data_IF_183153711662
#
_entry.id   IF_183153711662
#
_cell.length_a   1.000
_cell.length_b   1.000
_cell.length_c   1.000
_cell.angle_alpha   90.00
_cell.angle_beta   90.00
_cell.angle_gamma   90.00
#
_symmetry.space_group_name_H-M   'P 1'
#
loop_
_entity.id
_entity.type
_entity.pdbx_description
1 polymer ?
#
# COMPACT_ATOMS: atom_id res chain seq x y z
N UNK A 1 32.95 38.93 20.88
CA UNK A 1 33.45 39.31 20.24
C UNK A 1 33.53 38.50 18.30
N UNK A 2 32.63 39.32 17.45
CA UNK A 2 32.54 40.78 17.02
C UNK A 2 31.24 40.43 16.19
N UNK A 3 30.77 41.59 16.37
CA UNK A 3 29.36 41.98 15.31
C UNK A 3 29.85 42.06 14.26
N UNK A 4 29.00 41.75 12.95
CA UNK A 4 29.13 42.61 11.84
C UNK A 4 27.70 41.66 10.93
N UNK A 5 26.51 42.81 10.73
CA UNK A 5 26.29 44.46 10.87
C UNK A 5 26.31 44.96 9.22
N UNK A 6 25.13 45.41 8.63
CA UNK A 6 24.97 45.92 7.68
C UNK A 6 25.13 45.50 6.14
N UNK A 7 23.90 45.56 4.90
CA UNK A 7 23.38 46.21 4.70
C UNK A 7 22.05 46.45 4.01
N UNK A 8 21.07 46.71 4.16
CA UNK A 8 19.82 46.78 2.99
C UNK A 8 19.68 47.13 1.77
N UNK A 9 19.16 47.49 0.62
CA UNK A 9 19.08 47.68 -0.66
C UNK A 9 17.68 47.80 -0.59
N UNK A 10 16.89 48.56 -0.90
CA UNK A 10 15.51 48.99 -1.32
C UNK A 10 15.53 49.44 -2.40
N UNK A 11 15.23 49.03 -3.39
CA UNK A 11 15.03 49.91 -5.20
C UNK A 11 13.28 49.67 -5.08
N UNK A 12 12.71 50.91 -5.26
CA UNK A 12 11.86 50.69 -5.50
C UNK A 12 11.63 51.93 -6.76
N UNK A 13 11.04 51.20 -8.14
CA UNK A 13 10.76 51.96 -9.32
C UNK A 13 8.94 51.98 -9.60
N UNK A 14 8.56 53.08 -9.24
CA UNK A 14 7.21 52.98 -9.57
C UNK A 14 7.55 53.65 -11.21
N UNK A 15 6.88 53.43 -12.69
CA UNK A 15 6.47 54.13 -13.84
C UNK A 15 5.76 54.13 -13.86
N UNK A 16 4.33 54.48 -14.34
CA UNK A 16 3.08 54.46 -14.76
C UNK A 16 3.22 55.10 -16.07
N UNK A 17 2.73 54.39 -17.43
CA UNK A 17 2.59 54.74 -18.83
C UNK A 17 1.23 53.92 -19.14
N UNK A 18 0.33 54.93 -18.94
CA UNK A 18 -0.83 54.23 -20.35
C UNK A 18 -0.58 55.32 -21.13
N UNK A 19 -0.94 54.24 -22.96
CA UNK A 19 -1.76 54.82 -23.54
C UNK A 19 -2.71 53.87 -24.29
N UNK A 20 -3.67 54.37 -24.25
CA UNK A 20 -5.22 54.43 -24.67
C UNK A 20 -4.90 53.92 -26.71
N UNK A 21 -5.31 52.45 -26.95
CA UNK A 21 -5.80 52.70 -28.67
C UNK A 21 -7.41 51.70 -28.18
N UNK A 22 -8.45 52.40 -28.79
CA UNK A 22 -9.28 52.03 -29.06
C UNK A 22 -9.35 51.03 -30.40
N UNK A 23 -9.75 49.89 -30.53
CA UNK A 23 -10.46 49.47 -31.45
C UNK A 23 -11.38 48.19 -31.12
N UNK A 24 -12.48 49.05 -31.56
CA UNK A 24 -13.84 48.62 -32.15
C UNK A 24 -13.96 47.38 -33.01
N UNK A 25 -14.25 46.35 -32.52
CA UNK A 25 -15.11 45.21 -33.07
C UNK A 25 -16.44 44.51 -32.46
N UNK A 26 -17.36 44.95 -32.76
CA UNK A 26 -18.41 44.31 -32.92
C UNK A 26 -18.70 42.59 -33.17
N UNK A 27 -19.09 41.79 -32.48
CA UNK A 27 -20.00 40.83 -32.97
C UNK A 27 -19.33 39.39 -32.02
N UNK A 28 -20.45 38.73 -31.30
CA UNK A 28 -20.93 37.30 -30.92
C UNK A 28 -20.10 37.18 -30.09
N UNK A 29 -21.29 36.73 -28.42
CA UNK A 29 -21.30 35.81 -27.29
C UNK A 29 -20.91 34.35 -28.02
N UNK A 30 -20.07 34.08 -28.07
CA UNK A 30 -19.68 32.47 -27.92
C UNK A 30 -19.08 32.14 -26.79
N UNK A 31 -20.21 31.13 -25.71
CA UNK A 31 -19.95 30.22 -24.40
C UNK A 31 -19.44 29.24 -25.40
N UNK A 32 -18.22 29.14 -25.43
CA UNK A 32 -17.26 28.05 -25.78
C UNK A 32 -16.50 27.41 -24.45
N UNK A 33 -16.87 26.35 -23.78
CA UNK A 33 -16.03 26.26 -22.64
C UNK A 33 -14.72 26.00 -22.51
N UNK A 34 -13.74 25.97 -21.75
CA UNK A 34 -12.72 25.91 -21.65
C UNK A 34 -12.62 24.35 -21.69
N UNK A 35 -12.56 24.15 -22.93
CA UNK A 35 -12.02 22.37 -22.58
C UNK A 35 -10.46 22.76 -22.61
N UNK A 36 -9.83 22.63 -21.42
CA UNK A 36 -8.85 22.42 -20.72
C UNK A 36 -8.10 21.29 -21.64
N UNK A 37 -6.95 21.84 -22.85
CA UNK A 37 -6.22 20.56 -23.07
C UNK A 37 -5.12 20.02 -21.92
N UNK A 38 -5.59 19.44 -21.23
CA UNK A 38 -4.71 19.44 -19.94
C UNK A 38 -3.91 18.71 -20.23
N UNK A 39 -2.51 18.62 -20.43
CA UNK A 39 -1.82 16.70 -20.58
C UNK A 39 -2.17 16.30 -19.86
N UNK A 40 -1.32 14.76 -20.08
CA UNK A 40 -1.91 13.62 -18.93
C UNK A 40 -1.33 13.91 -17.61
N UNK A 41 -1.93 13.88 -16.93
CA UNK A 41 -1.97 13.88 -15.61
C UNK A 41 -0.62 13.65 -14.90
N UNK A 42 0.19 13.78 -14.23
CA UNK A 42 1.26 12.94 -13.48
C UNK A 42 1.03 12.58 -11.86
N UNK A 43 1.36 11.71 -11.39
CA UNK A 43 0.74 11.19 -10.16
C UNK A 43 2.10 10.31 -9.46
N UNK A 44 2.57 10.93 -8.62
CA UNK A 44 3.89 10.05 -7.45
C UNK A 44 3.08 9.37 -6.65
N UNK A 45 3.59 8.01 -6.81
CA UNK A 45 2.85 6.76 -6.08
C UNK A 45 4.49 6.60 -5.58
N UNK A 46 4.46 5.83 -4.27
CA UNK A 46 5.49 5.40 -3.60
C UNK A 46 5.04 3.96 -2.47
N UNK A 47 5.63 3.25 -2.58
CA UNK A 47 5.52 1.95 -1.77
C UNK A 47 6.70 1.40 -1.37
N UNK A 48 6.76 0.52 0.20
CA UNK A 48 7.36 0.26 1.28
C UNK A 48 8.13 -1.38 0.27
N UNK A 49 8.95 -1.24 -0.82
CA UNK A 49 9.41 -2.15 -1.32
C UNK A 49 8.58 -2.90 -2.23
N UNK A 50 8.69 -2.22 -3.66
CA UNK A 50 8.07 -2.53 -5.06
C UNK A 50 8.09 -3.95 -5.13
N UNK A 51 9.21 -4.29 -5.36
CA UNK A 51 9.80 -5.40 -5.45
C UNK A 51 9.11 -6.78 -4.80
N UNK A 52 7.99 -6.17 -3.83
CA UNK A 52 7.68 -7.44 -2.92
C UNK A 52 6.15 -7.60 -3.64
N UNK A 53 6.23 -9.01 -3.66
CA UNK A 53 5.06 -9.69 -4.44
C UNK A 53 3.49 -8.94 -4.35
N UNK A 54 3.39 -8.73 -3.40
CA UNK A 54 2.03 -7.71 -2.61
C UNK A 54 2.00 -6.89 -3.19
N UNK A 55 3.06 -5.81 -3.46
CA UNK A 55 2.68 -4.76 -4.59
C UNK A 55 3.41 -5.26 -6.10
N UNK A 56 3.36 -6.38 -6.79
CA UNK A 56 3.43 -6.35 -7.73
C UNK A 56 2.27 -5.47 -8.62
N UNK A 57 1.40 -5.11 -8.58
CA UNK A 57 0.70 -5.06 -9.42
C UNK A 57 0.23 -3.57 -9.77
N UNK A 58 1.37 -2.43 -8.75
CA UNK A 58 2.05 -1.20 -9.15
C UNK A 58 2.37 -1.31 -10.51
N UNK A 59 4.10 -2.26 -10.46
CA UNK A 59 4.94 -2.03 -11.53
C UNK A 59 4.15 -2.81 -13.00
N UNK A 60 3.82 -4.22 -12.42
CA UNK A 60 2.46 -4.77 -13.76
C UNK A 60 1.82 -3.71 -14.70
N UNK A 61 1.07 -3.26 -13.76
CA UNK A 61 0.33 -1.70 -14.49
C UNK A 61 1.26 -1.11 -14.96
N UNK A 62 2.42 -0.43 -15.17
CA UNK A 62 3.16 0.42 -15.86
C UNK A 62 3.56 -0.21 -17.27
N UNK A 63 3.64 -2.05 -16.53
CA UNK A 63 4.69 -3.14 -17.84
C UNK A 63 3.75 -3.52 -19.10
N UNK A 64 1.98 -3.44 -18.34
CA UNK A 64 0.71 -3.81 -19.30
C UNK A 64 0.39 -3.05 -20.22
N UNK A 65 1.37 -1.61 -19.93
CA UNK A 65 0.91 -0.16 -20.35
C UNK A 65 -0.70 0.76 -20.21
N UNK A 66 -1.32 0.06 -18.99
CA UNK A 66 -2.49 0.55 -18.45
C UNK A 66 -2.21 1.74 -18.30
N UNK A 67 -1.09 2.07 -17.31
CA UNK A 67 -1.19 3.82 -16.78
C UNK A 67 -1.16 4.37 -18.29
N UNK A 68 -0.60 4.15 -18.97
CA UNK A 68 -0.65 5.08 -20.47
C UNK A 68 -2.02 4.78 -21.10
N UNK A 69 -2.65 3.36 -21.18
CA UNK A 69 -3.82 3.12 -21.76
C UNK A 69 -4.91 4.14 -21.08
N UNK A 70 -5.20 4.19 -19.98
CA UNK A 70 -6.42 5.16 -19.21
C UNK A 70 -5.69 6.97 -19.03
N UNK A 71 -4.44 7.23 -19.81
CA UNK A 71 -4.24 8.61 -19.97
C UNK A 71 -3.88 8.81 -18.44
N UNK A 72 -2.52 8.03 -17.76
CA UNK A 72 -1.87 8.96 -16.79
C UNK A 72 -0.74 8.37 -16.90
N UNK A 73 0.01 9.39 -16.18
CA UNK A 73 1.57 8.96 -16.12
C UNK A 73 1.88 8.86 -14.32
N UNK A 74 2.14 7.99 -14.31
CA UNK A 74 2.79 7.11 -12.38
C UNK A 74 4.00 7.20 -12.60
N UNK A 75 4.70 8.10 -11.53
CA UNK A 75 5.86 7.83 -10.75
C UNK A 75 5.88 7.09 -10.25
N UNK A 76 6.62 6.08 -10.08
CA UNK A 76 6.93 4.79 -8.91
C UNK A 76 8.22 5.01 -8.39
N UNK A 77 8.09 4.90 -6.99
CA UNK A 77 9.09 5.32 -6.34
C UNK A 77 9.07 3.87 -4.91
N UNK A 78 10.68 3.84 -4.31
CA UNK A 78 10.67 3.06 -3.53
C UNK A 78 10.68 3.45 -2.05
N UNK A 79 10.37 3.22 -1.23
CA UNK A 79 10.39 3.68 0.21
C UNK A 79 11.90 2.42 0.46
N UNK A 80 13.09 2.66 0.82
CA UNK A 80 14.09 1.63 1.33
C UNK A 80 13.95 1.11 2.74
N UNK A 81 13.53 1.71 3.93
CA UNK A 81 13.65 1.02 5.43
C UNK A 81 11.99 0.41 5.85
N UNK A 82 11.05 0.18 5.71
CA UNK A 82 9.78 -0.79 5.50
C UNK A 82 8.64 -0.35 5.60
N UNK A 83 8.24 0.36 4.71
CA UNK A 83 6.24 0.43 4.34
C UNK A 83 7.02 2.13 5.15
N UNK A 84 6.43 2.41 5.84
CA UNK A 84 6.03 3.87 6.65
C UNK A 84 6.30 5.02 6.66
N UNK A 85 7.57 4.86 5.98
CA UNK A 85 7.86 6.38 5.25
C UNK A 85 7.22 6.64 3.94
N UNK A 86 6.56 5.49 3.29
CA UNK A 86 5.49 6.21 2.39
C UNK A 86 3.95 6.65 2.50
N UNK A 87 3.58 5.95 3.47
CA UNK A 87 2.26 6.43 4.13
C UNK A 87 2.82 8.19 4.76
N UNK A 88 3.63 8.29 5.33
CA UNK A 88 4.86 9.77 5.95
C UNK A 88 4.59 10.48 4.75
N UNK A 89 5.37 9.89 3.80
CA UNK A 89 5.77 11.23 2.39
C UNK A 89 4.59 10.80 1.86
N UNK A 90 3.17 10.18 1.86
CA UNK A 90 2.12 10.70 1.22
C UNK A 90 1.17 11.53 2.31
N UNK A 91 1.41 11.59 3.77
CA UNK A 91 0.82 12.55 4.40
C UNK A 91 1.39 14.01 4.76
N UNK A 92 2.67 13.88 4.11
CA UNK A 92 3.61 15.05 4.24
C UNK A 92 3.26 16.20 2.87
N UNK A 93 2.33 15.40 1.51
CA UNK A 93 2.72 15.63 0.44
C UNK A 93 4.15 15.56 -0.40
N UNK A 94 4.64 15.00 0.12
CA UNK A 94 5.79 14.43 -0.81
C UNK A 94 5.97 13.30 -2.23
N UNK A 95 4.73 12.82 -1.90
CA UNK A 95 3.87 11.69 -3.03
C UNK A 95 2.48 12.22 -2.69
N UNK A 96 2.07 11.66 -4.30
CA UNK A 96 0.57 12.04 -3.70
C UNK A 96 -0.44 10.82 -3.08
N UNK A 97 0.26 9.99 -3.77
CA UNK A 97 -0.48 8.62 -3.27
C UNK A 97 0.71 7.76 -2.23
N UNK A 98 0.50 6.83 -1.54
CA UNK A 98 1.03 5.53 -1.17
C UNK A 98 0.25 4.26 -1.62
N UNK A 99 1.38 3.30 -1.68
CA UNK A 99 0.76 1.85 -1.60
C UNK A 99 1.42 1.34 -0.32
N UNK A 100 0.14 1.01 0.44
CA UNK A 100 0.53 1.29 1.52
C UNK A 100 -0.66 -0.13 1.73
N UNK A 101 -0.88 -0.35 3.50
CA UNK A 101 -1.78 -0.90 4.27
C UNK A 101 -2.87 -0.24 4.07
N UNK A 102 -4.46 -1.17 4.30
CA UNK A 102 -5.89 -0.26 4.79
C UNK A 102 -6.01 0.15 5.85
N UNK A 103 -5.29 -0.45 6.93
CA UNK A 103 -5.40 -0.34 8.52
C UNK A 103 -4.83 1.14 8.61
N UNK A 104 -3.66 1.59 7.88
CA UNK A 104 -3.13 2.86 8.08
C UNK A 104 -3.95 4.11 7.95
N UNK A 105 -5.28 3.99 6.96
CA UNK A 105 -6.44 5.03 7.12
C UNK A 105 -6.80 5.47 8.67
N UNK A 106 -7.26 4.59 9.23
CA UNK A 106 -7.95 3.87 10.72
C UNK A 106 -7.47 4.50 11.55
N UNK A 107 -5.67 4.59 11.40
CA UNK A 107 -4.39 5.37 12.14
C UNK A 107 -4.29 6.51 11.91
N UNK A 108 -4.70 6.71 10.74
CA UNK A 108 -4.68 8.69 10.31
C UNK A 108 -5.40 9.41 10.94
N UNK A 109 -7.01 8.46 10.77
CA UNK A 109 -8.32 9.42 11.10
C UNK A 109 -7.92 9.47 12.56
N UNK A 110 -7.78 8.44 13.24
CA UNK A 110 -7.49 8.21 14.77
C UNK A 110 -6.67 9.78 15.38
N UNK A 111 -5.86 9.75 14.43
CA UNK A 111 -4.92 11.01 14.69
C UNK A 111 -5.07 12.37 14.17
N UNK A 112 -6.61 12.52 13.74
CA UNK A 112 -6.89 13.75 12.56
C UNK A 112 -6.56 14.12 11.49
N UNK A 113 -5.95 13.60 10.90
CA UNK A 113 -5.73 13.25 9.50
C UNK A 113 -6.56 12.71 8.49
N UNK A 114 -6.93 13.21 7.50
CA UNK A 114 -8.09 12.40 6.70
C UNK A 114 -7.36 11.43 5.25
N UNK A 115 -7.33 10.13 5.47
CA UNK A 115 -6.89 9.85 4.17
C UNK A 115 -7.60 8.10 3.92
N UNK A 116 -7.99 8.50 2.88
CA UNK A 116 -8.45 7.33 2.20
C UNK A 116 -8.14 6.38 1.07
N UNK A 117 -8.23 5.01 0.84
CA UNK A 117 -8.12 4.01 -0.07
C UNK A 117 -9.26 4.19 -0.97
N UNK A 118 -8.52 4.01 -2.12
CA UNK A 118 -9.51 4.91 -3.11
C UNK A 118 -9.36 3.90 -4.24
N UNK A 119 -8.65 2.06 -4.18
CA UNK A 119 -8.60 0.93 -4.40
C UNK A 119 -7.91 -0.17 -3.54
N UNK A 120 -8.52 -1.52 -3.31
CA UNK A 120 -8.16 -2.35 -2.46
C UNK A 120 -7.52 -3.27 -3.47
N UNK A 121 -6.32 -3.94 -3.29
CA UNK A 121 -5.70 -4.95 -4.26
C UNK A 121 -5.75 -6.42 -3.50
N UNK A 122 -5.63 -5.93 -2.27
CA UNK A 122 -5.48 -7.56 -1.38
C UNK A 122 -6.73 -7.45 -0.43
N UNK A 123 -7.36 -9.27 -0.16
CA UNK A 123 -8.06 -9.16 1.12
C UNK A 123 -7.42 -9.80 2.01
N UNK A 124 -6.05 -9.87 1.50
CA UNK A 124 -4.80 -10.45 2.88
C UNK A 124 -3.98 -9.91 2.95
N UNK A 125 -3.19 -9.81 4.02
CA UNK A 125 -1.97 -9.52 4.35
C UNK A 125 -0.61 -9.73 2.82
N UNK A 126 -1.24 -11.10 2.65
CA UNK A 126 0.10 -11.92 1.57
C UNK A 126 1.58 -12.15 2.79
N UNK A 127 1.01 -12.48 4.08
CA UNK A 127 2.25 -12.52 5.19
C UNK A 127 2.52 -14.08 5.56
N UNK A 128 3.26 -14.40 6.43
CA UNK A 128 3.37 -15.38 7.18
C UNK A 128 4.28 -15.13 8.27
N UNK A 129 4.35 -15.51 9.46
CA UNK A 129 5.28 -15.43 10.64
C UNK A 129 6.22 -16.80 10.57
N UNK A 130 7.32 -16.21 9.38
CA UNK A 130 8.54 -17.47 9.83
C UNK A 130 9.48 -16.83 11.15
N UNK A 131 9.53 -18.43 11.46
CA UNK A 131 9.87 -18.85 12.23
C UNK A 131 11.43 -19.64 12.66
N UNK A 132 12.16 -19.15 13.31
CA UNK A 132 13.63 -20.97 13.44
C UNK A 132 13.18 -21.56 14.13
N UNK A 133 13.60 -22.78 13.78
CA UNK A 133 13.03 -24.61 14.37
C UNK A 133 13.41 -24.33 16.14
N UNK A 134 14.65 -23.46 16.16
CA UNK A 134 14.76 -23.11 17.95
C UNK A 134 13.41 -22.54 18.24
N UNK A 135 13.10 -21.34 17.83
CA UNK A 135 11.80 -20.44 18.79
C UNK A 135 11.19 -21.35 19.48
N UNK A 136 10.56 -22.36 18.80
CA UNK A 136 10.04 -23.33 19.56
C UNK A 136 7.91 -22.97 18.94
N UNK A 137 7.94 -21.60 18.33
CA UNK A 137 6.85 -21.28 17.95
C UNK A 137 5.93 -21.84 17.04
N UNK A 138 4.97 -21.80 17.46
CA UNK A 138 4.15 -23.34 15.96
C UNK A 138 2.37 -22.40 16.03
N UNK A 139 2.19 -21.74 17.26
CA UNK A 139 1.02 -20.46 17.33
C UNK A 139 1.41 -18.98 17.90
N UNK A 140 0.74 -18.05 17.82
CA UNK A 140 0.93 -16.61 18.60
C UNK A 140 0.65 -16.40 20.02
N UNK A 141 0.31 -18.07 20.32
CA UNK A 141 0.45 -17.85 22.11
C UNK A 141 1.77 -18.19 22.11
N UNK A 142 2.61 -18.82 21.67
CA UNK A 142 3.95 -19.00 22.08
C UNK A 142 4.78 -17.76 21.75
N UNK A 143 4.50 -16.62 21.46
CA UNK A 143 5.22 -15.58 21.38
C UNK A 143 5.51 -14.85 22.22
N UNK A 144 5.44 -15.38 23.71
CA UNK A 144 5.88 -14.59 24.81
C UNK A 144 7.39 -15.21 25.13
N UNK A 145 7.80 -13.85 25.45
CA UNK A 145 9.05 -13.98 25.80
C UNK A 145 10.14 -14.24 23.90
N UNK A 146 9.27 -14.06 23.17
CA UNK A 146 10.28 -14.20 21.54
C UNK A 146 10.49 -12.69 21.03
N UNK A 147 11.77 -12.74 20.34
CA UNK A 147 12.00 -11.77 19.66
C UNK A 147 11.39 -11.84 17.89
N UNK A 148 10.11 -10.79 17.81
CA UNK A 148 9.26 -10.88 16.74
C UNK A 148 10.20 -9.99 15.76
N UNK A 149 10.81 -10.30 14.61
CA UNK A 149 11.07 -8.93 13.26
C UNK A 149 9.71 -8.63 12.81
N UNK A 150 9.55 -7.57 12.45
CA UNK A 150 8.93 -6.93 11.59
C UNK A 150 9.34 -6.45 10.51
N UNK A 151 8.92 -5.69 9.26
CA UNK A 151 9.29 -4.87 8.39
C UNK A 151 10.00 -3.45 9.05
N UNK A 152 8.69 -2.69 9.79
CA UNK A 152 9.31 -1.99 10.71
C UNK A 152 8.15 -1.71 12.09
N UNK A 153 8.96 -0.96 12.64
CA UNK A 153 7.22 -0.38 14.19
C UNK A 153 6.70 0.24 13.59
N UNK A 154 5.59 0.15 13.97
CA UNK A 154 4.43 0.87 13.08
C UNK A 154 3.98 0.26 11.72
N UNK A 155 4.69 -0.14 11.11
CA UNK A 155 3.84 -0.97 10.25
C UNK A 155 2.64 -1.96 10.07
N UNK A 156 2.16 -2.35 8.80
CA UNK A 156 1.47 -2.92 8.72
C UNK A 156 1.70 -4.63 9.39
N UNK A 157 3.02 -5.17 9.14
CA UNK A 157 3.50 -6.38 9.87
C UNK A 157 3.50 -6.36 11.51
N UNK A 158 3.63 -5.21 12.00
CA UNK A 158 4.24 -4.79 13.39
C UNK A 158 2.48 -5.07 14.21
N UNK A 159 1.61 -4.36 13.54
CA UNK A 159 -0.01 -4.42 13.92
C UNK A 159 -0.72 -5.94 13.80
N UNK A 160 -0.16 -6.68 12.66
CA UNK A 160 -0.54 -7.59 12.68
C UNK A 160 0.26 -8.91 13.47
N UNK A 161 1.51 -8.66 14.15
CA UNK A 161 1.65 -9.49 14.88
C UNK A 161 1.42 -9.54 16.05
N UNK A 162 1.53 -7.71 16.44
CA UNK A 162 0.59 -7.45 18.03
C UNK A 162 -0.80 -8.20 17.77
N UNK A 163 -1.39 -8.40 16.84
CA UNK A 163 -2.63 -8.63 17.16
C UNK A 163 -2.80 -9.99 16.91
N UNK A 164 -2.27 -10.52 16.21
CA UNK A 164 -1.89 -12.41 16.41
C UNK A 164 -1.83 -12.59 17.76
N UNK A 165 -0.74 -11.98 18.65
CA UNK A 165 -0.78 -11.80 20.26
C UNK A 165 -1.37 -11.51 20.90
N UNK A 166 -1.94 -10.40 21.18
CA UNK A 166 -3.46 -10.61 21.75
C UNK A 166 -4.66 -10.99 21.55
N UNK A 167 -4.88 -11.43 20.34
CA UNK A 167 -6.18 -12.65 20.12
C UNK A 167 -5.51 -14.11 20.89
N UNK A 168 -4.24 -14.23 21.25
CA UNK A 168 -4.09 -15.22 22.02
C UNK A 168 -3.93 -14.81 23.66
N UNK A 169 -3.86 -13.82 24.23
CA UNK A 169 -4.17 -13.12 25.49
C UNK A 169 -2.87 -12.57 25.42
N UNK A 170 -1.27 -12.69 24.82
CA UNK A 170 0.04 -12.21 24.60
C UNK A 170 0.02 -10.56 24.81
N UNK A 171 0.00 -10.28 25.58
CA UNK A 171 0.37 -8.52 25.34
C UNK A 171 1.75 -8.36 24.84
N UNK A 172 1.47 -7.12 24.41
CA UNK A 172 2.96 -6.45 23.43
C UNK A 172 3.63 -6.29 24.34
N UNK A 173 3.52 -6.16 25.82
CA UNK A 173 4.65 -6.19 26.80
C UNK A 173 5.66 -7.55 27.00
N UNK A 174 5.03 -8.35 26.67
CA UNK A 174 5.50 -9.84 26.48
C UNK A 174 6.17 -10.35 25.78
N UNK A 175 6.42 -9.79 24.66
CA UNK A 175 7.32 -10.21 23.77
C UNK A 175 8.15 -8.86 23.33
N UNK A 176 9.46 -9.27 22.06
CA UNK A 176 9.98 -7.88 21.82
C UNK A 176 10.13 -7.79 20.29
N UNK A 177 9.96 -6.41 19.88
CA UNK A 177 9.54 -6.15 18.43
C UNK A 177 10.70 -5.67 18.28
N UNK A 178 11.31 -6.26 16.85
CA UNK A 178 12.41 -5.95 16.11
C UNK A 178 11.89 -5.54 14.98
N UNK A 179 12.57 -4.12 14.51
CA UNK A 179 12.44 -3.78 13.27
C UNK A 179 13.50 -4.14 12.58
N UNK A 180 13.19 -5.49 11.17
CA UNK A 180 14.57 -5.87 10.48
C UNK A 180 14.62 -5.77 9.08
N UNK A 181 13.67 -5.07 8.53
CA UNK A 181 13.45 -4.82 7.35
C UNK A 181 12.72 -5.98 6.70
N UNK A 182 13.22 -6.35 5.41
CA UNK A 182 13.12 -7.36 5.03
C UNK A 182 13.79 -8.21 3.88
N UNK A 183 14.00 -8.92 2.93
CA UNK A 183 14.81 -10.11 2.48
C UNK A 183 15.64 -10.39 3.27
N UNK A 184 17.25 -9.97 2.31
CA UNK A 184 18.41 -10.44 3.24
C UNK A 184 18.68 -9.66 4.76
N UNK A 185 18.31 -8.78 5.18
CA UNK A 185 18.15 -8.37 6.20
C UNK A 185 17.21 -9.09 7.49
N UNK A 186 16.30 -9.75 7.22
CA UNK A 186 15.27 -10.37 7.68
C UNK A 186 15.65 -11.67 7.87
N UNK A 187 16.08 -12.38 6.75
CA UNK A 187 17.20 -13.70 6.78
C UNK A 187 18.19 -13.97 7.75
N UNK A 188 18.87 -12.85 7.74
CA UNK A 188 20.11 -12.63 8.58
C UNK A 188 20.01 -12.70 10.10
N UNK A 189 18.88 -12.02 10.13
CA UNK A 189 18.06 -12.06 11.59
C UNK A 189 17.70 -12.86 12.10
N UNK A 190 17.01 -13.80 11.57
CA UNK A 190 16.50 -15.34 11.68
C UNK A 190 17.88 -16.36 11.62
N UNK A 191 18.67 -16.05 11.11
CA UNK A 191 20.37 -17.17 11.07
C UNK A 191 20.71 -16.58 11.63
N UNK A 192 21.50 -15.68 12.45
CA UNK A 192 21.99 -14.90 13.33
C UNK A 192 21.36 -15.11 14.75
N UNK A 193 20.02 -15.50 14.92
CA UNK A 193 19.26 -15.49 16.18
C UNK A 193 19.16 -14.03 16.79
N UNK A 194 19.15 -13.05 16.18
CA UNK A 194 18.65 -11.47 16.52
C UNK A 194 17.03 -11.69 16.65
N UNK A 195 16.36 -12.25 16.09
CA UNK A 195 15.12 -12.84 15.91
C UNK A 195 14.60 -14.20 15.74
N UNK A 196 13.58 -14.54 16.73
CA UNK A 196 13.17 -15.95 17.07
C UNK A 196 12.04 -16.17 15.58
N UNK A 197 11.39 -15.28 15.09
CA UNK A 197 10.08 -15.29 13.79
C UNK A 197 10.45 -14.14 12.99
N UNK A 198 10.09 -14.37 12.20
CA UNK A 198 10.06 -12.51 11.50
C UNK A 198 8.38 -12.47 10.55
N UNK A 199 7.80 -11.63 10.84
CA UNK A 199 6.71 -11.13 10.03
C UNK A 199 7.07 -10.79 8.64
N UNK A 200 7.24 -11.47 6.94
CA UNK A 200 7.49 -11.12 6.11
C UNK A 200 6.76 -11.78 4.86
N UNK A 201 6.87 -11.44 3.85
CA UNK A 201 6.23 -11.77 2.66
C UNK A 201 7.23 -12.34 1.58
N UNK A 202 6.86 -12.80 0.17
CA UNK A 202 7.82 -13.37 -0.86
C UNK A 202 8.39 -11.74 -1.44
N UNK A 203 9.81 -12.02 -1.88
CA UNK A 203 10.43 -12.88 -1.97
C UNK A 203 11.00 -13.71 -0.65
N UNK A 204 10.87 -13.19 0.53
CA UNK A 204 11.68 -13.20 1.85
C UNK A 204 11.26 -14.91 2.62
N UNK A 205 10.06 -14.87 2.43
CA UNK A 205 9.16 -16.40 2.58
C UNK A 205 9.91 -17.29 2.01
N UNK A 206 9.95 -17.44 0.50
CA UNK A 206 10.93 -18.58 0.15
C UNK A 206 11.96 -19.02 0.13
N UNK A 207 13.27 -17.57 0.28
CA UNK A 207 14.48 -17.42 0.60
C UNK A 207 14.80 -18.08 2.16
N UNK A 208 14.12 -17.76 3.14
CA UNK A 208 14.09 -18.38 4.22
C UNK A 208 13.74 -20.07 4.34
N UNK A 209 12.79 -20.37 3.60
CA UNK A 209 13.12 -21.87 3.70
C UNK A 209 13.60 -22.81 2.78
N UNK A 210 14.13 -21.82 1.14
CA UNK A 210 15.25 -22.54 0.83
C UNK A 210 17.31 -22.50 1.42
N UNK A 211 16.87 -21.69 2.50
CA UNK A 211 17.78 -21.69 3.22
C UNK A 211 17.72 -22.21 4.41
N UNK A 212 16.89 -23.24 4.49
CA UNK A 212 16.42 -23.95 5.93
C UNK A 212 16.60 -23.02 7.06
N UNK A 213 16.89 -21.94 6.99
CA UNK A 213 16.41 -20.96 8.23
C UNK A 213 15.55 -20.93 8.99
N UNK A 214 14.21 -20.85 8.16
CA UNK A 214 13.00 -20.82 9.41
C UNK A 214 11.84 -21.95 8.54
N UNK A 215 10.65 -21.93 8.81
CA UNK A 215 9.44 -22.25 8.24
C UNK A 215 8.33 -21.50 8.94
N UNK A 216 6.76 -21.84 7.97
CA UNK A 216 5.96 -20.66 8.24
C UNK A 216 5.30 -21.49 9.87
N UNK A 217 5.17 -20.47 10.70
CA UNK A 217 4.30 -21.13 11.82
C UNK A 217 2.73 -20.59 11.58
N UNK A 218 2.76 -19.48 11.34
CA UNK A 218 1.32 -18.99 10.82
C UNK A 218 1.02 -17.98 9.17
N UNK A 219 0.41 -19.08 8.64
CA UNK A 219 -0.21 -18.93 7.33
C UNK A 219 -0.73 -17.70 7.04
N UNK A 220 -0.74 -16.32 6.72
CA UNK A 220 -1.59 -15.52 6.17
C UNK A 220 -1.66 -14.97 4.74
N UNK A 221 -1.22 -15.82 3.92
CA UNK A 221 -0.75 -15.49 2.56
C UNK A 221 -1.70 -15.13 1.89
N UNK A 222 -2.92 -15.65 1.79
CA UNK A 222 -4.24 -16.05 1.17
C UNK A 222 -5.42 -15.46 2.30
N UNK A 223 -6.69 -15.29 1.32
CA UNK A 223 -7.72 -14.89 1.92
C UNK A 223 -8.07 -15.44 3.20
N UNK A 224 -8.14 -17.21 2.74
CA UNK A 224 -8.82 -18.17 3.67
C UNK A 224 -7.78 -18.49 4.48
N UNK A 225 -6.56 -18.11 4.35
CA UNK A 225 -5.42 -18.35 5.50
C UNK A 225 -5.42 -17.03 6.50
N UNK A 226 -5.80 -15.94 6.22
CA UNK A 226 -5.92 -14.75 7.06
C UNK A 226 -7.45 -14.94 7.48
N UNK A 227 -8.83 -15.42 7.05
CA UNK A 227 -9.60 -16.12 7.46
C UNK A 227 -9.46 -16.58 9.01
N UNK A 228 -8.67 -17.46 8.61
CA UNK A 228 -8.48 -18.69 10.08
C UNK A 228 -7.79 -18.01 11.01
N UNK A 229 -6.65 -17.05 10.66
CA UNK A 229 -6.23 -17.01 11.97
C UNK A 229 -6.23 -15.62 12.62
N UNK A 230 -7.38 -14.59 11.48
CA UNK A 230 -7.87 -13.54 12.10
C UNK A 230 -9.29 -13.24 12.34
N UNK A 231 -10.06 -14.40 11.81
CA UNK A 231 -11.48 -14.56 11.81
C UNK A 231 -12.08 -13.61 10.87
N UNK A 232 -11.50 -13.36 10.22
CA UNK A 232 -11.97 -12.55 9.01
C UNK A 232 -11.28 -11.81 7.83
N UNK A 233 -11.77 -11.43 6.85
CA UNK A 233 -11.08 -10.61 5.68
C UNK A 233 -10.16 -9.37 6.44
N UNK A 234 -9.20 -9.42 6.37
CA UNK A 234 -8.49 -8.50 6.29
C UNK A 234 -7.16 -8.01 5.00
N UNK A 235 -8.24 -6.46 4.84
CA UNK A 235 -7.89 -5.60 3.23
C UNK A 235 -6.23 -5.48 3.60
N UNK A 236 -5.33 -6.03 2.63
CA UNK A 236 -3.58 -5.80 3.21
C UNK A 236 -3.72 -4.61 2.23
N UNK A 237 -2.98 -4.97 1.35
CA UNK A 237 -1.97 -3.85 0.08
C UNK A 237 -3.33 -3.26 -0.77
N UNK A 238 -2.88 -2.32 -0.92
CA UNK A 238 -3.91 -0.60 -1.34
C UNK A 238 -3.22 0.50 -2.02
N UNK A 239 -4.05 1.53 -2.29
CA UNK A 239 -3.53 2.77 -2.64
C UNK A 239 -4.43 3.61 -1.44
N UNK A 240 -3.56 4.33 -0.87
CA UNK A 240 -3.94 5.60 0.01
C UNK A 240 -3.65 6.54 -0.43
N UNK A 241 -4.12 7.63 -0.29
CA UNK A 241 -4.13 9.02 -0.60
C UNK A 241 -4.91 9.71 0.40
N UNK A 242 -4.67 11.14 0.22
CA UNK A 242 -5.01 12.01 1.41
C UNK A 242 -6.30 12.89 0.81
N UNK A 243 -7.58 12.88 1.99
CA UNK A 243 -9.06 13.17 1.11
C UNK A 243 -9.12 14.55 0.39
N UNK A 244 -8.30 15.38 0.48
CA UNK A 244 -7.65 16.50 0.59
C UNK A 244 -7.40 16.58 -1.30
N UNK A 245 -6.67 15.88 -2.01
CA UNK A 245 -5.70 15.87 -2.38
C UNK A 245 -7.03 15.05 -3.31
N UNK A 246 -7.37 13.46 -3.14
CA UNK A 246 -8.43 13.10 -3.97
C UNK A 246 -9.78 13.69 -4.85
N UNK A 247 -10.24 14.42 -3.64
CA UNK A 247 -11.07 15.32 -3.76
C UNK A 247 -10.89 16.34 -5.07
N UNK A 248 -9.89 17.19 -5.04
CA UNK A 248 -8.84 18.03 -5.82
C UNK A 248 -8.76 17.51 -7.09
N UNK A 249 -8.55 16.20 -7.28
CA UNK A 249 -7.43 15.37 -8.18
C UNK A 249 -8.35 13.91 -8.63
N UNK A 250 -9.49 14.02 -8.86
CA UNK A 250 -10.75 13.11 -8.84
C UNK A 250 -10.37 12.39 -10.23
N UNK A 251 -10.05 12.99 -11.52
CA UNK A 251 -9.92 12.72 -12.90
C UNK A 251 -8.18 11.90 -12.80
N UNK A 252 -7.71 12.39 -12.17
CA UNK A 252 -6.37 11.80 -11.94
C UNK A 252 -6.69 10.21 -11.17
N UNK A 253 -7.05 10.73 -10.11
CA UNK A 253 -7.79 9.42 -9.16
C UNK A 253 -8.16 8.09 -10.01
N UNK A 254 -9.36 8.55 -10.43
CA UNK A 254 -9.85 7.76 -11.54
C UNK A 254 -9.14 7.03 -12.63
N UNK A 255 -8.46 7.56 -13.39
CA UNK A 255 -7.22 7.14 -13.92
C UNK A 255 -6.49 6.06 -13.41
N UNK A 256 -5.82 6.14 -12.39
CA UNK A 256 -4.95 5.68 -11.45
C UNK A 256 -5.29 4.15 -11.20
N UNK A 257 -6.68 4.24 -10.66
CA UNK A 257 -7.62 3.04 -10.24
C UNK A 257 -8.67 2.71 -11.93
N UNK A 258 -8.67 2.88 -12.21
CA UNK A 258 -9.23 1.90 -13.89
C UNK A 258 -7.54 0.92 -14.82
N UNK A 259 -6.46 1.97 -14.52
CA UNK A 259 -5.39 1.25 -14.66
C UNK A 259 -5.16 0.06 -13.74
N UNK A 260 -5.10 -0.06 -12.39
CA UNK A 260 -5.28 -1.34 -11.40
C UNK A 260 -6.25 -1.91 -10.96
N UNK A 261 -7.43 -1.57 -11.60
CA UNK A 261 -8.48 -2.77 -11.62
C UNK A 261 -8.19 -3.17 -12.70
N UNK A 262 -8.16 -2.72 -14.04
CA UNK A 262 -7.70 -3.40 -15.30
C UNK A 262 -6.77 -4.36 -14.90
N UNK A 263 -5.72 -4.05 -14.03
CA UNK A 263 -4.54 -4.74 -14.26
C UNK A 263 -5.03 -6.27 -13.08
N UNK A 264 -5.59 -6.04 -11.91
CA UNK A 264 -6.43 -7.07 -11.14
C UNK A 264 -7.36 -7.76 -11.63
N UNK A 265 -7.90 -8.23 -12.66
CA UNK A 265 -8.08 -8.68 -13.93
C UNK A 265 -7.79 -9.52 -14.40
N UNK A 266 -6.20 -8.44 -15.09
CA UNK A 266 -5.63 -9.15 -15.47
C UNK A 266 -5.05 -10.21 -14.60
N UNK A 267 -4.42 -9.61 -14.03
CA UNK A 267 -3.72 -10.74 -12.73
C UNK A 267 -4.52 -11.96 -12.16
N UNK A 268 -5.82 -11.85 -12.31
CA UNK A 268 -6.98 -12.72 -12.09
C UNK A 268 -6.62 -13.74 -13.37
N UNK A 269 -6.49 -13.72 -14.15
CA UNK A 269 -6.90 -14.32 -15.50
C UNK A 269 -5.70 -14.91 -16.16
N UNK A 270 -4.36 -14.32 -15.62
CA UNK A 270 -3.46 -15.15 -15.94
C UNK A 270 -3.04 -16.18 -15.20
N UNK A 271 -1.69 -16.88 -15.26
CA UNK A 271 -1.00 -17.71 -14.57
C UNK A 271 0.11 -16.54 -13.82
N UNK A 272 0.50 -16.99 -12.57
CA UNK A 272 2.04 -16.70 -12.33
C UNK A 272 3.03 -16.74 -12.99
N UNK A 273 2.96 -17.83 -14.27
CA UNK A 273 4.34 -17.40 -15.28
C UNK A 273 4.30 -16.23 -16.00
N UNK A 274 2.92 -16.01 -16.29
CA UNK A 274 2.62 -15.04 -17.39
C UNK A 274 2.89 -13.40 -16.52
N UNK A 275 2.33 -13.53 -15.39
CA UNK A 275 2.88 -12.29 -14.81
C UNK A 275 4.41 -12.07 -14.11
N UNK A 276 5.14 -13.24 -14.09
CA UNK A 276 6.30 -13.31 -13.97
C UNK A 276 6.93 -12.84 -14.90
N UNK A 277 6.88 -13.28 -16.34
CA UNK A 277 6.85 -12.78 -17.37
C UNK A 277 6.76 -11.04 -18.00
N UNK A 278 6.09 -10.15 -17.62
CA UNK A 278 5.62 -9.40 -17.32
C UNK A 278 6.18 -7.87 -16.25
N UNK A 279 6.86 -8.59 -15.37
CA UNK A 279 7.64 -7.83 -14.41
C UNK A 279 9.15 -7.57 -14.82
N UNK A 280 9.30 -6.43 -14.36
CA UNK A 280 11.18 -6.59 -14.51
C UNK A 280 12.07 -7.45 -14.23
N UNK A 281 12.95 -7.93 -14.55
CA UNK A 281 13.65 -9.32 -14.68
C UNK A 281 14.14 -9.22 -12.72
N UNK A 282 14.50 -7.68 -12.22
CA UNK A 282 15.16 -7.54 -11.01
C UNK A 282 13.81 -8.29 -9.94
N UNK A 283 12.45 -7.71 -10.44
CA UNK A 283 11.66 -8.29 -9.43
C UNK A 283 11.35 -9.71 -9.44
N UNK A 284 11.40 -10.20 -10.37
CA UNK A 284 11.43 -12.07 -10.40
C UNK A 284 12.61 -12.69 -10.12
N UNK A 285 13.85 -12.40 -10.04
CA UNK A 285 14.91 -13.37 -9.89
C UNK A 285 16.13 -11.98 -9.09
N UNK A 286 16.57 -12.25 -8.07
CA UNK A 286 17.59 -11.58 -7.37
C UNK A 286 18.35 -12.51 -6.14
N UNK A 287 19.23 -12.45 -5.86
CA UNK A 287 20.30 -13.16 -4.64
C UNK A 287 19.27 -13.69 -3.95
N UNK A 288 18.20 -13.50 -3.40
CA UNK A 288 17.30 -14.92 -2.55
C UNK A 288 16.61 -15.55 -3.70
N UNK A 289 16.35 -15.54 -4.49
CA UNK A 289 15.20 -16.17 -4.76
C UNK A 289 15.50 -16.06 -6.84
N UNK A 290 15.31 -17.28 -7.69
CA UNK A 290 15.05 -17.27 -8.81
C UNK A 290 13.83 -17.55 -9.51
N UNK A 291 13.77 -16.87 -10.19
CA UNK A 291 12.29 -16.93 -11.67
C UNK A 291 11.19 -18.12 -11.53
N UNK A 292 11.90 -19.45 -11.44
CA UNK A 292 11.27 -20.09 -10.62
C UNK A 292 10.40 -20.37 -9.54
N UNK A 293 11.70 -20.03 -8.18
CA UNK A 293 10.93 -19.58 -6.76
C UNK A 293 9.86 -18.61 -6.61
N UNK A 294 10.12 -17.33 -7.37
CA UNK A 294 9.24 -16.50 -7.46
C UNK A 294 7.72 -16.83 -8.21
N UNK A 295 7.88 -17.87 -8.85
CA UNK A 295 6.91 -18.45 -9.94
C UNK A 295 5.78 -19.18 -9.12
N UNK A 296 6.79 -19.85 -8.62
CA UNK A 296 5.60 -20.81 -7.12
C UNK A 296 5.16 -20.37 -6.33
N UNK A 297 6.08 -19.24 -5.35
CA UNK A 297 5.56 -18.46 -4.86
C UNK A 297 4.32 -17.84 -5.07
N UNK A 298 3.96 -17.04 -5.65
CA UNK A 298 3.00 -16.01 -6.59
C UNK A 298 2.20 -17.62 -6.93
N UNK A 299 2.21 -18.65 -7.28
CA UNK A 299 1.42 -19.32 -7.36
C UNK A 299 0.45 -19.72 -6.00
N UNK A 300 1.67 -19.98 -4.73
CA UNK A 300 1.13 -20.30 -3.52
C UNK A 300 -0.30 -18.93 -3.50
N UNK A 301 0.36 -17.73 -3.57
CA UNK A 301 0.32 -16.46 -2.93
C UNK A 301 -0.91 -15.54 -3.60
N UNK A 302 -1.33 -16.48 -4.90
CA UNK A 302 -2.16 -15.87 -5.45
C UNK A 302 -3.75 -15.34 -5.11
N UNK A 303 -3.80 -16.27 -4.64
CA UNK A 303 -5.15 -16.09 -3.81
C UNK A 303 -5.21 -14.57 -2.52
N UNK A 304 -4.16 -13.97 -2.43
CA UNK A 304 -4.48 -12.76 -1.59
C UNK A 304 -4.82 -11.82 -2.30
N UNK A 305 -5.27 -11.69 -3.80
CA UNK A 305 -5.41 -10.54 -4.42
C UNK A 305 -6.89 -10.77 -4.29
N UNK A 306 -7.55 -9.23 -4.65
CA UNK A 306 -8.82 -9.09 -5.04
C UNK A 306 -8.68 -8.97 -6.41
N UNK A 307 -9.67 -8.88 -7.41
CA UNK A 307 -9.82 -9.22 -8.79
C UNK A 307 -10.25 -8.60 -9.34
N UNK A 308 -10.71 -7.30 -8.44
CA UNK A 308 -11.27 -6.25 -9.00
C UNK A 308 -11.71 -4.88 -7.82
N UNK A 309 -10.63 -4.82 -7.30
CA UNK A 309 -10.06 -3.56 -6.33
C UNK A 309 -11.15 -2.84 -5.76
N UNK A 310 -12.28 -3.60 -5.05
CA UNK A 310 -13.22 -3.37 -4.31
C UNK A 310 -13.20 -3.47 -2.98
N UNK A 311 -13.19 -2.57 -1.85
CA UNK A 311 -12.82 -2.76 -0.54
C UNK A 311 -14.03 -4.00 -0.54
N UNK A 312 -13.78 -5.36 0.21
CA UNK A 312 -14.60 -6.71 0.82
C UNK A 312 -14.89 -5.71 2.03
N UNK A 313 -16.54 -6.29 2.09
CA UNK A 313 -17.29 -6.46 3.10
C UNK A 313 -16.84 -7.28 4.65
N UNK A 314 -16.72 -6.36 5.62
CA UNK A 314 -15.85 -6.66 6.78
C UNK A 314 -15.57 -6.60 6.87
N UNK A 315 -14.20 -6.32 5.52
CA UNK A 315 -12.93 -6.10 5.97
C UNK A 315 -12.40 -4.50 7.16
N UNK A 316 -13.00 -3.47 6.60
CA UNK A 316 -12.98 -2.58 7.52
C UNK A 316 -13.32 -2.50 8.91
N UNK A 317 -14.07 -3.36 9.43
CA UNK A 317 -14.24 -3.93 10.66
C UNK A 317 -13.28 -4.65 11.58
N UNK A 318 -12.95 -6.05 10.15
CA UNK A 318 -11.72 -6.47 10.90
C UNK A 318 -10.52 -5.53 11.08
N UNK A 319 -10.17 -4.84 10.39
CA UNK A 319 -9.34 -3.93 10.94
C UNK A 319 -9.16 -3.04 11.71
N UNK A 320 -10.39 -2.57 12.01
CA UNK A 320 -10.77 -1.28 13.13
C UNK A 320 -10.13 -2.61 14.22
N UNK A 321 -10.78 -3.49 13.97
CA UNK A 321 -11.29 -4.37 15.48
C UNK A 321 -9.86 -5.09 16.16
N UNK A 322 -9.10 -5.14 15.13
CA UNK A 322 -7.32 -5.24 15.13
C UNK A 322 -6.96 -4.21 16.12
N UNK A 323 -6.87 -2.81 15.39
CA UNK A 323 -6.19 -1.76 16.20
C UNK A 323 -6.79 -1.09 17.21
N UNK A 324 -8.20 -1.36 17.26
CA UNK A 324 -8.68 -1.15 18.58
C UNK A 324 -8.15 -2.46 19.81
N UNK A 325 -7.90 -3.63 19.52
CA UNK A 325 -7.00 -4.56 19.94
C UNK A 325 -5.88 -4.31 20.79
N UNK A 326 -5.17 -3.76 19.93
CA UNK A 326 -3.96 -3.92 20.14
C UNK A 326 -3.67 -2.25 21.03
N UNK A 327 -4.67 -1.66 20.60
CA UNK A 327 -4.48 -0.13 20.88
C UNK A 327 -3.80 0.74 20.73
N UNK A 328 -3.57 0.69 19.56
CA UNK A 328 -3.06 2.16 18.64
C UNK A 328 -4.16 2.64 18.16
N UNK A 329 -5.40 2.63 18.23
CA UNK A 329 -6.54 3.00 18.21
C UNK A 329 -7.87 2.89 18.89
N UNK A 330 -7.95 4.20 20.20
CA UNK A 330 -8.70 4.19 21.01
C UNK A 330 -9.63 5.32 21.27
N UNK A 331 -10.35 6.24 19.98
CA UNK A 331 -10.79 6.80 19.45
C UNK A 331 -11.83 6.24 18.78
N UNK A 332 -13.28 7.25 18.50
CA UNK A 332 -13.86 6.99 17.62
C UNK A 332 -13.39 6.77 16.33
N UNK A 333 -13.70 5.65 15.18
CA UNK A 333 -13.71 6.01 14.09
C UNK A 333 -14.87 5.80 12.77
N UNK A 334 -15.19 6.62 11.56
CA UNK A 334 -16.01 6.51 11.00
C UNK A 334 -15.64 5.73 9.71
N UNK A 335 -15.80 4.08 9.58
CA UNK A 335 -15.47 3.68 8.53
C UNK A 335 -15.41 4.02 6.71
N UNK A 336 -16.46 4.95 7.06
CA UNK A 336 -16.97 5.08 5.85
C UNK A 336 -16.40 6.71 4.93
N UNK A 337 -15.28 6.99 5.90
CA UNK A 337 -14.03 8.26 5.27
C UNK A 337 -12.63 7.62 5.52
N UNK A 338 -12.91 6.03 5.24
CA UNK A 338 -11.58 5.56 5.73
C UNK A 338 -11.06 4.71 4.17
N UNK A 339 -12.31 4.62 3.23
CA UNK A 339 -12.23 4.05 1.89
C UNK A 339 -13.30 4.46 0.89
N UNK A 340 -13.17 4.35 -0.27
CA UNK A 340 -14.02 4.89 -1.27
C UNK A 340 -14.36 3.68 -2.54
N UNK A 341 -15.26 2.77 -2.71
CA UNK A 341 -15.28 1.87 -3.72
C UNK A 341 -16.02 2.44 -5.02
N UNK A 342 -16.15 3.99 -4.76
CA UNK A 342 -16.63 4.77 -6.29
C UNK A 342 -15.89 4.50 -7.39
N UNK A 343 -14.40 4.74 -7.21
CA UNK A 343 -13.49 4.52 -8.17
C UNK A 343 -13.24 3.36 -9.00
N UNK A 344 -13.02 2.32 -8.04
CA UNK A 344 -13.37 0.96 -8.57
C UNK A 344 -14.68 0.32 -8.77
N UNK A 345 -15.72 0.38 -8.68
CA UNK A 345 -17.23 0.39 -9.58
C UNK A 345 -17.29 1.27 -10.41
N UNK A 346 -16.78 2.51 -10.73
CA UNK A 346 -16.38 3.23 -12.46
C UNK A 346 -15.91 2.44 -13.35
N UNK A 347 -14.52 2.11 -12.66
CA UNK A 347 -13.67 1.31 -13.47
C UNK A 347 -13.91 0.13 -13.98
N UNK A 348 -14.65 -0.84 -13.11
CA UNK A 348 -15.76 -1.71 -13.39
C UNK A 348 -16.46 -1.94 -14.52
N UNK A 349 -17.28 -0.66 -14.30
CA UNK A 349 -18.36 -0.43 -14.74
C UNK A 349 -17.56 0.20 -16.19
N UNK A 350 -17.15 0.89 -16.70
CA UNK A 350 -16.21 1.39 -17.84
C UNK A 350 -15.60 0.40 -18.95
N UNK A 351 -15.05 -0.59 -18.02
CA UNK A 351 -14.25 -1.88 -19.11
C UNK A 351 -15.47 -3.25 -18.88
N UNK A 352 -16.38 -3.15 -18.25
CA UNK A 352 -17.72 -3.83 -18.24
C UNK A 352 -17.19 -5.52 -17.96
N UNK A 353 -16.23 -5.20 -16.52
CA UNK A 353 -16.04 -6.22 -15.73
C UNK A 353 -17.00 -6.50 -14.93
N UNK A 354 -17.38 -7.95 -14.47
CA UNK A 354 -18.08 -8.80 -13.77
C UNK A 354 -17.27 -8.27 -12.43
N UNK A 355 -17.72 -7.71 -11.38
CA UNK A 355 -17.24 -7.34 -10.05
C UNK A 355 -17.88 -8.37 -8.96
N UNK A 356 -16.76 -9.12 -8.12
CA UNK A 356 -17.25 -10.38 -7.60
C UNK A 356 -16.84 -10.52 -5.65
N UNK A 357 -16.28 -9.00 -5.88
CA UNK A 357 -16.11 -8.96 -4.54
C UNK A 357 -17.31 -8.22 -3.93
N UNK A 358 -17.90 -8.72 -2.98
CA UNK A 358 -19.29 -8.05 -2.15
C UNK A 358 -18.47 -7.05 -1.34
N UNK A 359 -19.13 -5.64 -1.73
CA UNK A 359 -18.91 -4.60 -1.59
C UNK A 359 -18.35 -3.88 0.01
N UNK A 360 -17.72 -3.51 0.60
CA UNK A 360 -17.97 -3.09 2.28
C UNK A 360 -19.24 -1.83 1.85
N UNK A 361 -20.11 -1.52 3.03
CA UNK A 361 -20.75 -0.81 2.96
C UNK A 361 -19.77 0.61 3.92
N UNK A 362 -20.95 1.80 4.46
CA UNK A 362 -20.10 2.65 5.25
C UNK A 362 -19.99 2.35 6.23
N UNK A 363 -20.64 1.11 6.81
CA UNK A 363 -20.07 0.84 8.23
C UNK A 363 -18.78 -0.33 8.72
N UNK A 364 -18.49 -0.24 7.24
CA UNK A 364 -17.36 -1.90 6.45
C UNK A 364 -18.23 -2.89 6.37
#
# INVERSE_FOLDING_TARGET
MLKRTLTASIITVLALGAATACSSNSGSSASSGSGGSGGTPTVKLMAGGLDKQIYLPYQLAENLGFYKKYGVKVELSTEQNGGVGAEEAMASGQVDMAGAWYNHTIEFQAKGKAVEDVVQLSGAPGEREMCTKKSGVTSAADFKGKTLGVTDLGSGTDTLTQFMAAKKGVKTGQFHRLAVGAGSTAVAALKNGKADCVMTTQPTVAAVEKKGVGTSAIDLATTDGAKAALGGPFPGASVLARTDWVNSHKDAVQKVVDALVATMHWINTHSAADIANKLPASYVQNQLVTKTDYIKALTEDKGQFLPDGIMPAGGPKTALATEKLVGSVTSSVDLGKTFTNEFALNANKKEGFTTTTTPAGANG
#
